data_IF_773288456735
#
_entry.id   IF_773288456735
#
_cell.length_a   1.000
_cell.length_b   1.000
_cell.length_c   1.000
_cell.angle_alpha   90.00
_cell.angle_beta   90.00
_cell.angle_gamma   90.00
#
_symmetry.space_group_name_H-M   'P 1'
#
loop_
_entity.id
_entity.type
_entity.pdbx_description
1 polymer ?
#
# COMPACT_ATOMS: atom_id res chain seq x y z
N UNK A 1 -73.65 -24.98 -16.95
CA UNK A 1 -73.53 -25.57 -17.81
C UNK A 1 -71.38 -26.24 -17.74
N UNK A 2 -70.87 -24.89 -18.19
CA UNK A 2 -69.76 -24.89 -18.34
C UNK A 2 -68.61 -25.69 -17.26
N UNK A 3 -69.05 -24.75 -16.04
CA UNK A 3 -68.27 -25.06 -14.60
C UNK A 3 -68.86 -26.78 -14.25
N UNK A 4 -69.75 -27.63 -14.49
CA UNK A 4 -70.12 -29.15 -14.12
C UNK A 4 -69.08 -29.66 -14.94
N UNK A 5 -69.21 -29.43 -16.23
CA UNK A 5 -68.22 -30.16 -17.10
C UNK A 5 -66.85 -30.02 -16.74
N UNK A 6 -66.14 -29.28 -16.16
CA UNK A 6 -64.78 -28.89 -15.89
C UNK A 6 -64.85 -29.64 -14.44
N UNK A 7 -65.76 -29.78 -13.59
CA UNK A 7 -65.53 -30.38 -12.68
C UNK A 7 -66.07 -32.27 -12.54
N UNK A 8 -66.40 -32.26 -13.50
CA UNK A 8 -66.26 -34.16 -13.97
C UNK A 8 -65.00 -34.48 -14.50
N UNK A 9 -64.39 -33.51 -15.26
CA UNK A 9 -63.29 -34.04 -15.95
C UNK A 9 -62.14 -33.87 -14.65
N UNK A 10 -61.95 -33.41 -13.84
CA UNK A 10 -60.48 -33.14 -12.58
C UNK A 10 -60.76 -34.13 -11.98
N UNK A 11 -61.71 -35.08 -11.92
CA UNK A 11 -62.57 -36.31 -11.48
C UNK A 11 -61.38 -37.65 -12.05
N UNK A 12 -61.20 -37.26 -13.19
CA UNK A 12 -60.88 -38.57 -14.28
C UNK A 12 -59.59 -38.74 -14.20
N UNK A 13 -58.95 -37.68 -14.31
CA UNK A 13 -57.37 -37.69 -15.02
C UNK A 13 -56.89 -36.10 -14.27
N UNK A 14 -56.33 -36.82 -12.95
CA UNK A 14 -55.78 -35.43 -11.87
C UNK A 14 -54.26 -35.60 -12.58
N UNK A 15 -53.62 -35.05 -13.70
CA UNK A 15 -52.75 -35.19 -13.93
C UNK A 15 -52.46 -33.75 -15.12
N UNK A 16 -52.56 -32.53 -14.75
CA UNK A 16 -52.23 -31.42 -15.74
C UNK A 16 -52.81 -31.15 -16.85
N UNK A 17 -54.01 -30.60 -16.56
CA UNK A 17 -54.78 -30.10 -17.41
C UNK A 17 -54.60 -28.30 -16.66
N UNK A 18 -53.72 -27.64 -17.41
CA UNK A 18 -54.27 -26.22 -17.37
C UNK A 18 -55.62 -25.82 -17.75
N UNK A 19 -56.08 -24.85 -16.93
CA UNK A 19 -57.40 -24.13 -16.90
C UNK A 19 -57.83 -23.56 -18.19
N UNK A 20 -58.61 -24.32 -18.99
CA UNK A 20 -58.56 -23.62 -20.77
C UNK A 20 -59.57 -21.87 -20.00
N UNK A 21 -58.93 -20.97 -20.57
CA UNK A 21 -59.04 -20.15 -20.23
C UNK A 21 -60.56 -19.54 -21.16
N UNK A 22 -62.14 -19.49 -20.35
CA UNK A 22 -63.50 -19.40 -20.64
C UNK A 22 -63.08 -18.50 -21.86
N UNK A 23 -63.51 -18.97 -23.19
CA UNK A 23 -64.12 -17.83 -24.30
C UNK A 23 -64.96 -16.64 -23.79
N UNK A 24 -64.67 -15.63 -23.90
CA UNK A 24 -64.98 -14.24 -23.18
C UNK A 24 -66.31 -14.14 -23.55
N UNK A 25 -67.06 -13.45 -23.10
CA UNK A 25 -68.49 -13.25 -23.79
C UNK A 25 -68.56 -12.07 -24.26
N UNK A 26 -67.43 -11.46 -25.17
CA UNK A 26 -67.15 -10.30 -26.04
C UNK A 26 -67.37 -11.60 -27.62
N UNK A 27 -66.32 -13.01 -27.04
CA UNK A 27 -66.04 -13.62 -28.51
C UNK A 27 -67.60 -14.24 -28.60
N UNK A 28 -68.15 -15.12 -26.99
CA UNK A 28 -69.51 -15.45 -27.63
C UNK A 28 -70.55 -14.70 -28.34
N UNK A 29 -70.27 -13.29 -27.99
CA UNK A 29 -71.20 -12.48 -28.92
C UNK A 29 -70.88 -12.05 -30.45
N UNK A 30 -69.49 -12.27 -30.93
CA UNK A 30 -69.26 -11.78 -31.71
C UNK A 30 -69.60 -13.50 -32.67
N UNK A 31 -69.04 -14.54 -32.27
CA UNK A 31 -69.87 -15.73 -32.72
C UNK A 31 -71.21 -16.11 -32.85
N UNK A 32 -72.30 -15.37 -31.90
CA UNK A 32 -73.44 -15.05 -32.47
C UNK A 32 -74.16 -14.60 -33.53
N UNK A 33 -73.64 -13.28 -33.47
CA UNK A 33 -73.53 -11.80 -34.71
C UNK A 33 -73.48 -13.10 -35.74
N UNK A 34 -72.31 -13.79 -35.80
CA UNK A 34 -72.03 -14.47 -37.20
C UNK A 34 -72.61 -15.40 -37.47
N UNK A 35 -73.98 -16.02 -36.73
CA UNK A 35 -75.07 -16.87 -36.46
C UNK A 35 -74.67 -18.34 -36.28
N UNK A 36 -73.17 -18.27 -35.81
CA UNK A 36 -72.56 -19.43 -35.34
C UNK A 36 -73.03 -20.01 -33.77
N UNK A 37 -73.39 -21.42 -34.04
CA UNK A 37 -73.82 -21.58 -32.32
C UNK A 37 -72.49 -21.87 -31.53
N UNK A 38 -72.60 -22.53 -30.44
CA UNK A 38 -71.58 -22.59 -29.38
C UNK A 38 -70.77 -23.89 -29.87
N UNK A 39 -69.85 -23.74 -30.04
CA UNK A 39 -69.18 -25.16 -29.83
C UNK A 39 -67.99 -25.01 -28.60
N UNK A 40 -68.28 -26.05 -27.89
CA UNK A 40 -67.15 -26.32 -26.85
C UNK A 40 -65.70 -27.81 -27.23
N UNK A 41 -64.77 -27.13 -27.43
CA UNK A 41 -63.64 -27.91 -27.94
C UNK A 41 -62.57 -28.59 -26.67
N UNK A 42 -62.26 -29.16 -26.23
CA UNK A 42 -61.01 -29.40 -25.02
C UNK A 42 -60.06 -30.07 -25.94
N UNK A 43 -58.87 -29.23 -25.10
CA UNK A 43 -57.59 -29.98 -26.56
C UNK A 43 -56.57 -30.20 -25.25
N UNK A 44 -55.50 -30.75 -26.08
CA UNK A 44 -54.56 -30.77 -25.14
C UNK A 44 -53.44 -29.99 -24.81
N UNK A 45 -52.14 -29.59 -24.15
CA UNK A 45 -51.28 -28.73 -24.86
C UNK A 45 -50.86 -28.94 -25.88
N UNK A 46 -50.33 -30.09 -26.63
CA UNK A 46 -49.99 -30.42 -27.86
C UNK A 46 -50.91 -30.04 -29.10
N UNK A 47 -52.15 -29.69 -29.17
CA UNK A 47 -53.18 -29.27 -29.74
C UNK A 47 -54.09 -30.53 -29.65
N UNK A 48 -54.16 -31.67 -29.47
CA UNK A 48 -55.04 -32.70 -29.85
C UNK A 48 -56.10 -32.18 -29.23
N UNK A 49 -57.34 -32.62 -30.12
CA UNK A 49 -58.32 -31.99 -29.78
C UNK A 49 -59.13 -33.45 -28.93
N UNK A 50 -59.37 -33.14 -27.56
CA UNK A 50 -59.70 -34.16 -26.57
C UNK A 50 -61.82 -34.70 -26.65
N UNK A 51 -61.50 -33.49 -27.03
CA UNK A 51 -63.52 -33.26 -27.00
C UNK A 51 -63.86 -32.27 -27.79
N UNK A 52 -65.13 -32.47 -28.77
CA UNK A 52 -66.07 -31.70 -29.50
C UNK A 52 -67.21 -31.74 -29.58
N UNK A 53 -68.09 -30.42 -28.85
CA UNK A 53 -69.58 -30.61 -28.43
C UNK A 53 -70.28 -29.41 -29.73
N UNK A 54 -71.44 -29.60 -30.53
CA UNK A 54 -71.55 -28.79 -31.59
C UNK A 54 -73.05 -28.98 -30.63
N UNK A 55 -73.47 -27.57 -30.97
CA UNK A 55 -75.43 -27.19 -30.04
C UNK A 55 -75.87 -27.03 -30.94
N UNK A 56 -75.79 -26.80 -32.94
CA UNK A 56 -76.49 -26.62 -33.58
C UNK A 56 -75.73 -27.62 -34.99
N UNK A 57 -76.80 -28.39 -35.51
CA UNK A 57 -76.34 -29.19 -36.62
C UNK A 57 -76.03 -28.62 -38.37
N UNK A 58 -76.67 -27.00 -38.37
CA UNK A 58 -76.27 -26.65 -39.47
C UNK A 58 -74.98 -25.41 -39.11
N UNK A 59 -74.24 -25.93 -38.43
CA UNK A 59 -72.96 -25.25 -38.43
C UNK A 59 -72.20 -25.57 -39.12
N UNK A 60 -70.80 -25.03 -39.31
CA UNK A 60 -69.77 -24.46 -39.98
C UNK A 60 -68.80 -24.47 -38.20
N UNK A 61 -68.26 -25.17 -38.15
CA UNK A 61 -67.53 -25.07 -37.37
C UNK A 61 -65.72 -24.45 -37.81
N UNK A 62 -65.62 -24.18 -38.77
CA UNK A 62 -64.00 -23.85 -39.32
C UNK A 62 -64.13 -22.36 -38.71
N UNK A 63 -64.44 -21.58 -38.82
CA UNK A 63 -64.63 -20.22 -38.71
C UNK A 63 -64.17 -19.59 -37.07
N UNK A 64 -64.61 -20.82 -35.84
CA UNK A 64 -64.51 -20.63 -34.77
C UNK A 64 -63.51 -21.51 -34.08
N UNK A 65 -63.10 -22.38 -34.91
CA UNK A 65 -61.96 -22.80 -34.41
C UNK A 65 -60.79 -22.15 -35.18
N UNK A 66 -60.42 -21.27 -36.23
CA UNK A 66 -59.63 -20.02 -36.44
C UNK A 66 -59.55 -19.06 -35.67
N UNK A 67 -60.55 -18.67 -34.58
CA UNK A 67 -60.56 -17.43 -33.73
C UNK A 67 -59.84 -18.34 -32.33
N UNK A 68 -59.98 -19.36 -32.03
CA UNK A 68 -59.68 -20.64 -30.78
C UNK A 68 -58.13 -21.05 -31.37
N UNK A 69 -57.74 -20.69 -32.72
CA UNK A 69 -56.45 -21.21 -33.07
C UNK A 69 -55.51 -19.78 -32.64
N UNK A 70 -56.04 -19.05 -33.40
CA UNK A 70 -55.35 -17.45 -32.85
C UNK A 70 -55.11 -17.41 -31.38
N UNK A 71 -56.08 -17.23 -30.84
CA UNK A 71 -55.47 -16.93 -29.51
C UNK A 71 -54.87 -17.80 -28.64
N UNK A 72 -54.72 -18.96 -28.85
CA UNK A 72 -53.85 -20.05 -28.27
C UNK A 72 -52.47 -19.36 -29.02
N UNK A 73 -52.31 -19.31 -30.01
CA UNK A 73 -51.06 -18.95 -30.86
C UNK A 73 -51.02 -17.56 -30.37
N UNK A 74 -51.72 -16.27 -29.83
CA UNK A 74 -51.59 -15.43 -29.38
C UNK A 74 -50.54 -15.62 -27.61
N UNK A 75 -51.41 -16.32 -27.27
CA UNK A 75 -50.32 -16.96 -25.43
C UNK A 75 -49.18 -17.49 -25.49
N UNK A 76 -48.92 -17.98 -26.89
CA UNK A 76 -47.91 -18.89 -26.52
C UNK A 76 -46.67 -18.16 -26.66
N UNK A 77 -47.39 -16.70 -28.09
CA UNK A 77 -46.32 -15.44 -28.21
C UNK A 77 -45.91 -14.96 -27.05
N UNK A 78 -47.06 -14.40 -26.79
CA UNK A 78 -46.85 -13.56 -25.57
C UNK A 78 -46.26 -14.48 -23.95
N UNK A 79 -46.03 -16.02 -23.93
CA UNK A 79 -45.37 -16.50 -23.08
C UNK A 79 -43.89 -16.42 -23.08
N UNK A 80 -43.33 -16.66 -24.77
CA UNK A 80 -42.54 -16.70 -24.94
C UNK A 80 -41.83 -15.70 -25.27
N UNK A 81 -42.63 -14.11 -25.45
CA UNK A 81 -41.64 -12.73 -25.38
C UNK A 81 -41.62 -12.54 -24.15
N UNK A 82 -42.21 -12.94 -22.87
CA UNK A 82 -41.90 -13.27 -21.69
C UNK A 82 -40.74 -13.48 -20.89
N UNK A 83 -40.61 -15.12 -21.32
CA UNK A 83 -39.34 -15.78 -21.09
C UNK A 83 -38.29 -14.89 -21.86
N UNK A 84 -38.66 -14.41 -22.76
CA UNK A 84 -37.31 -13.52 -23.61
C UNK A 84 -36.59 -12.57 -22.82
N UNK A 85 -37.68 -11.42 -22.19
CA UNK A 85 -37.50 -10.48 -21.14
C UNK A 85 -37.14 -11.13 -19.83
N UNK A 86 -37.52 -11.71 -19.72
CA UNK A 86 -37.39 -12.69 -18.10
C UNK A 86 -34.88 -13.09 -18.44
N UNK A 87 -35.19 -13.57 -19.43
CA UNK A 87 -33.48 -14.14 -19.66
C UNK A 87 -32.74 -13.17 -20.03
N UNK A 88 -32.89 -11.75 -20.32
CA UNK A 88 -32.70 -10.60 -21.18
C UNK A 88 -32.75 -10.13 -19.22
N UNK A 89 -33.46 -10.05 -18.44
CA UNK A 89 -33.03 -9.25 -17.27
C UNK A 89 -32.10 -9.47 -16.34
N UNK A 90 -31.88 -11.40 -16.49
CA UNK A 90 -31.35 -11.69 -15.91
C UNK A 90 -29.75 -12.34 -16.27
N UNK A 91 -29.53 -11.79 -17.63
CA UNK A 91 -28.28 -11.57 -17.82
C UNK A 91 -27.80 -10.03 -17.61
N UNK A 92 -28.69 -9.04 -17.35
CA UNK A 92 -28.64 -7.70 -16.59
C UNK A 92 -28.03 -7.85 -15.36
N UNK A 93 -28.32 -9.23 -14.48
CA UNK A 93 -28.19 -8.75 -13.23
C UNK A 93 -26.82 -9.37 -13.43
N UNK A 94 -26.65 -10.57 -13.57
CA UNK A 94 -25.58 -11.04 -13.41
C UNK A 94 -24.54 -10.53 -13.96
N UNK A 95 -24.17 -9.32 -14.96
CA UNK A 95 -23.26 -8.51 -15.53
C UNK A 95 -22.84 -7.56 -14.35
N UNK A 96 -24.34 -6.96 -14.00
CA UNK A 96 -24.00 -5.62 -13.15
C UNK A 96 -23.25 -6.60 -11.62
N UNK A 97 -23.70 -7.62 -11.07
CA UNK A 97 -23.15 -8.59 -9.96
C UNK A 97 -21.47 -8.95 -10.81
N UNK A 98 -21.85 -9.58 -11.66
CA UNK A 98 -19.68 -9.64 -12.07
C UNK A 98 -19.14 -8.41 -11.86
N UNK A 99 -19.62 -7.43 -12.28
CA UNK A 99 -18.85 -6.09 -12.25
C UNK A 99 -18.42 -5.15 -10.87
N UNK A 100 -19.70 -5.41 -9.85
CA UNK A 100 -19.65 -5.32 -8.43
C UNK A 100 -18.84 -6.05 -7.89
N UNK A 101 -18.48 -7.35 -8.10
CA UNK A 101 -17.70 -7.95 -7.85
C UNK A 101 -16.09 -7.91 -8.08
N UNK A 102 -15.90 -8.19 -9.30
CA UNK A 102 -14.92 -7.35 -10.08
C UNK A 102 -14.27 -6.23 -9.51
N UNK A 103 -14.88 -4.89 -9.25
CA UNK A 103 -14.74 -3.86 -8.46
C UNK A 103 -14.38 -3.98 -7.35
N UNK A 104 -14.60 -4.64 -6.51
CA UNK A 104 -15.17 -5.20 -4.98
C UNK A 104 -13.78 -5.61 -4.79
N UNK A 105 -13.38 -6.78 -5.85
CA UNK A 105 -12.08 -7.25 -5.60
C UNK A 105 -11.16 -6.74 -5.75
N UNK A 106 -10.66 -5.39 -6.66
CA UNK A 106 -9.87 -4.90 -6.98
C UNK A 106 -9.16 -3.79 -5.97
N UNK A 107 -10.63 -3.40 -5.07
CA UNK A 107 -10.61 -2.34 -4.32
C UNK A 107 -10.07 -3.06 -2.45
N UNK A 108 -10.43 -4.57 -2.74
CA UNK A 108 -9.79 -5.62 -1.21
C UNK A 108 -8.27 -5.83 -1.95
N UNK A 109 -7.92 -5.69 -2.99
CA UNK A 109 -6.49 -5.77 -3.19
C UNK A 109 -5.61 -4.79 -3.48
N UNK A 110 -6.16 -3.22 -4.03
CA UNK A 110 -5.54 -2.32 -3.37
C UNK A 110 -5.24 -2.25 -1.86
N UNK A 111 -6.59 -2.50 -0.85
CA UNK A 111 -6.16 -2.00 0.54
C UNK A 111 -5.02 -2.98 1.02
N UNK A 112 -4.73 -4.39 0.52
CA UNK A 112 -4.10 -5.53 1.22
C UNK A 112 -3.05 -4.74 0.36
N UNK A 113 -2.36 -4.17 -0.74
CA UNK A 113 -1.10 -3.80 -1.07
C UNK A 113 -0.85 -2.67 0.00
N UNK A 114 -1.53 -1.68 -0.15
CA UNK A 114 -1.51 -0.61 0.63
C UNK A 114 -0.63 -1.05 2.43
N UNK A 115 -1.98 -2.36 2.80
CA UNK A 115 -0.91 -2.50 4.18
C UNK A 115 -0.03 -3.33 4.12
N UNK A 116 0.52 -4.10 3.11
CA UNK A 116 1.80 -4.95 3.70
C UNK A 116 2.82 -3.43 2.73
N UNK A 117 2.53 -2.96 1.81
CA UNK A 117 3.60 -1.09 1.65
C UNK A 117 3.94 -1.02 3.54
N UNK A 118 2.95 -0.45 3.34
CA UNK A 118 2.81 0.01 5.24
C UNK A 118 3.94 -0.95 6.05
N UNK A 119 3.36 -2.33 6.18
CA UNK A 119 4.23 -3.03 7.25
C UNK A 119 5.74 -3.01 6.42
N UNK A 120 5.96 -3.16 5.14
CA UNK A 120 7.36 -2.63 5.14
C UNK A 120 7.91 -1.97 5.12
N UNK A 121 7.41 -0.91 5.49
CA UNK A 121 8.05 0.50 5.40
C UNK A 121 8.26 0.29 7.19
N UNK A 122 7.44 0.04 7.90
CA UNK A 122 7.43 0.06 9.36
C UNK A 122 8.94 -1.31 9.41
N UNK A 123 9.27 -1.72 9.05
CA UNK A 123 9.48 -2.66 9.37
C UNK A 123 11.10 -2.27 8.68
N UNK A 124 11.38 -2.18 7.66
CA UNK A 124 12.63 -0.93 7.37
C UNK A 124 12.75 0.33 8.56
N UNK A 125 12.22 0.92 9.10
CA UNK A 125 12.14 1.96 9.52
C UNK A 125 12.74 1.42 10.68
N UNK A 126 12.29 -0.04 11.23
CA UNK A 126 12.81 -0.87 12.20
C UNK A 126 14.08 -1.08 12.69
N UNK A 127 14.15 -1.81 11.14
CA UNK A 127 15.66 -1.88 11.16
C UNK A 127 16.87 -0.93 11.07
N UNK A 128 15.99 0.18 10.59
CA UNK A 128 17.04 1.76 10.25
C UNK A 128 17.32 1.70 11.93
N UNK A 129 16.55 1.97 12.77
CA UNK A 129 16.80 2.25 13.85
C UNK A 129 17.48 1.27 14.86
N UNK A 130 17.26 -0.08 14.68
CA UNK A 130 18.04 -0.75 15.35
C UNK A 130 19.67 -1.12 14.53
N UNK A 131 19.66 -0.74 13.35
CA UNK A 131 21.63 -0.81 12.82
C UNK A 131 21.80 0.92 13.30
N UNK A 132 21.07 2.08 13.69
CA UNK A 132 21.34 3.32 13.88
C UNK A 132 22.02 2.79 15.31
N UNK A 133 21.90 2.03 15.82
CA UNK A 133 22.47 1.67 17.50
C UNK A 133 23.41 0.74 17.01
N UNK A 134 24.28 1.36 16.62
CA UNK A 134 26.06 0.05 15.86
C UNK A 134 26.12 -0.50 17.34
N UNK A 135 25.65 -1.89 17.16
CA UNK A 135 26.09 -2.62 18.32
C UNK A 135 27.71 -2.82 18.71
N UNK A 136 28.56 -2.31 17.78
CA UNK A 136 29.94 -2.33 18.19
C UNK A 136 30.27 -0.92 18.87
N UNK A 137 29.52 -0.66 18.56
CA UNK A 137 29.82 1.35 19.81
C UNK A 137 29.31 0.82 20.96
N UNK A 138 28.38 0.40 21.29
CA UNK A 138 27.54 -0.26 22.38
C UNK A 138 28.86 -1.51 23.21
N UNK A 139 29.10 -2.58 22.74
CA UNK A 139 30.37 -3.15 23.17
C UNK A 139 31.54 -2.38 23.45
N UNK A 140 31.93 -1.45 22.80
CA UNK A 140 32.96 -0.68 22.95
C UNK A 140 33.23 0.32 23.93
N UNK A 141 31.79 1.05 23.99
CA UNK A 141 31.62 1.36 25.26
C UNK A 141 31.53 1.03 26.36
N UNK A 142 31.02 -0.03 26.53
CA UNK A 142 31.12 -1.19 28.00
C UNK A 142 32.12 -1.71 28.19
N UNK A 143 33.32 -1.81 26.63
CA UNK A 143 34.45 -2.04 27.23
C UNK A 143 35.68 -1.04 27.60
N UNK A 144 35.57 0.51 27.55
CA UNK A 144 36.00 1.44 27.54
C UNK A 144 35.92 1.50 29.24
N UNK A 145 34.58 1.37 30.11
CA UNK A 145 33.86 1.40 31.00
C UNK A 145 34.89 0.38 32.11
N UNK A 146 34.76 -0.68 31.68
CA UNK A 146 35.28 -1.93 31.89
C UNK A 146 37.14 -1.78 32.55
N UNK A 147 37.92 -1.32 31.30
CA UNK A 147 38.81 -1.01 31.25
C UNK A 147 39.49 0.47 32.50
N UNK A 148 38.47 1.39 32.15
CA UNK A 148 38.73 2.29 33.56
C UNK A 148 38.55 1.70 34.63
N UNK A 149 37.01 0.56 35.44
CA UNK A 149 37.18 0.48 36.17
C UNK A 149 38.50 -0.33 36.53
N UNK A 150 38.99 -1.40 36.01
CA UNK A 150 40.38 -1.85 36.35
C UNK A 150 41.15 -1.01 36.25
N UNK A 151 41.77 0.10 35.82
CA UNK A 151 42.70 0.93 36.43
C UNK A 151 42.15 1.94 37.36
N UNK A 152 41.36 1.65 38.44
CA UNK A 152 40.64 2.27 39.55
C UNK A 152 40.53 3.63 39.40
N UNK A 153 40.13 4.12 37.84
CA UNK A 153 39.77 5.42 37.40
C UNK A 153 38.36 5.60 37.50
N UNK A 154 37.56 5.45 38.40
CA UNK A 154 36.49 5.00 39.43
C UNK A 154 35.59 6.56 38.78
N UNK A 155 36.25 7.45 38.78
CA UNK A 155 35.66 9.04 38.49
C UNK A 155 35.32 9.07 37.08
N UNK A 156 36.60 8.51 36.11
CA UNK A 156 35.82 8.66 34.72
C UNK A 156 35.23 7.30 34.05
N UNK A 157 35.69 6.61 34.81
CA UNK A 157 33.60 5.31 34.87
C UNK A 157 32.65 5.99 34.67
N UNK A 158 32.65 6.70 36.24
CA UNK A 158 31.32 7.40 36.29
C UNK A 158 30.92 8.32 35.15
N UNK A 159 31.78 9.62 34.84
CA UNK A 159 32.01 10.08 33.93
C UNK A 159 31.42 9.57 32.42
N UNK A 160 32.02 8.78 32.01
CA UNK A 160 32.07 8.29 30.49
C UNK A 160 30.39 7.48 30.72
N UNK A 161 30.19 7.29 31.81
CA UNK A 161 28.80 6.16 31.97
C UNK A 161 27.81 7.09 31.44
N UNK A 162 27.92 8.43 32.46
CA UNK A 162 26.72 9.44 32.55
C UNK A 162 26.36 9.91 30.88
N UNK A 163 28.18 9.99 30.17
CA UNK A 163 27.98 10.92 28.78
C UNK A 163 27.33 9.65 27.87
N UNK A 164 27.40 8.37 27.88
CA UNK A 164 27.29 7.81 27.41
C UNK A 164 25.79 7.59 27.51
N UNK A 165 24.73 7.47 28.86
CA UNK A 165 23.92 7.09 29.01
C UNK A 165 22.90 8.34 28.13
N UNK A 166 23.41 9.81 28.45
CA UNK A 166 23.23 10.89 27.52
C UNK A 166 22.78 10.54 26.04
N UNK A 167 24.10 10.17 25.39
CA UNK A 167 23.59 9.61 24.13
C UNK A 167 22.94 8.95 23.78
N UNK A 168 22.93 7.68 24.49
CA UNK A 168 21.77 6.18 24.34
C UNK A 168 20.57 7.37 24.41
N UNK A 169 20.16 7.91 25.42
CA UNK A 169 18.59 8.89 25.12
C UNK A 169 18.35 9.96 24.20
N UNK A 170 19.02 10.45 23.77
CA UNK A 170 19.43 11.39 22.60
C UNK A 170 19.34 10.98 21.77
N UNK A 171 19.99 9.54 21.15
CA UNK A 171 19.66 8.87 19.84
C UNK A 171 18.63 8.06 19.89
N UNK A 172 17.66 7.66 20.93
CA UNK A 172 16.66 7.10 21.24
C UNK A 172 15.41 8.19 20.78
N UNK A 173 15.60 9.08 21.90
CA UNK A 173 14.59 10.46 21.33
C UNK A 173 14.14 10.98 19.64
N UNK A 174 15.59 10.79 19.35
CA UNK A 174 15.41 11.41 17.94
C UNK A 174 15.24 10.54 16.76
N UNK A 175 15.67 9.36 17.22
CA UNK A 175 15.08 8.43 16.16
C UNK A 175 13.61 8.02 15.83
N UNK A 176 12.50 8.41 17.10
CA UNK A 176 11.01 8.42 16.47
C UNK A 176 10.62 9.71 16.00
N UNK A 177 11.80 11.15 15.90
CA UNK A 177 11.24 12.14 14.96
C UNK A 177 12.00 12.03 13.81
N UNK A 178 11.45 12.38 12.80
CA UNK A 178 11.45 12.82 10.90
C UNK A 178 12.65 13.91 11.38
N UNK A 179 12.37 14.96 11.97
CA UNK A 179 12.93 16.22 12.09
C UNK A 179 13.17 16.43 13.10
N UNK A 180 14.83 17.03 13.13
CA UNK A 180 15.38 17.42 14.60
C UNK A 180 15.86 18.49 14.20
N UNK A 181 16.16 19.80 15.51
CA UNK A 181 16.98 20.36 15.42
C UNK A 181 18.38 20.36 14.85
N UNK A 182 19.00 21.23 14.31
CA UNK A 182 20.21 20.96 13.90
C UNK A 182 21.32 20.70 15.38
N UNK A 183 20.95 21.85 16.45
CA UNK A 183 21.26 21.90 17.52
C UNK A 183 21.20 20.55 18.37
N UNK A 184 20.44 20.06 18.55
CA UNK A 184 20.20 18.69 19.49
C UNK A 184 21.24 17.66 18.13
N UNK A 185 21.53 17.30 17.14
CA UNK A 185 22.28 16.68 16.52
C UNK A 185 23.92 17.47 16.62
N UNK A 186 24.14 18.38 16.80
CA UNK A 186 25.15 19.14 17.24
C UNK A 186 26.11 18.48 18.55
N UNK A 187 24.61 18.51 19.39
CA UNK A 187 25.26 18.18 20.93
C UNK A 187 25.36 16.54 20.50
N UNK A 188 25.00 15.90 19.91
CA UNK A 188 25.07 14.58 19.64
C UNK A 188 25.99 14.01 19.01
N UNK A 189 26.71 14.95 18.05
CA UNK A 189 28.20 14.64 17.29
C UNK A 189 28.96 15.15 18.46
N UNK A 190 29.12 16.09 19.35
CA UNK A 190 29.89 16.33 20.14
C UNK A 190 30.00 15.41 21.30
N UNK A 191 28.77 14.59 22.16
CA UNK A 191 28.72 13.81 23.07
C UNK A 191 29.21 12.34 22.51
N UNK A 192 29.12 12.11 21.24
CA UNK A 192 29.89 10.75 20.82
C UNK A 192 31.17 10.81 20.84
N UNK A 193 31.97 12.10 19.86
CA UNK A 193 33.23 12.13 19.57
C UNK A 193 33.80 12.53 20.91
N UNK A 194 33.68 12.64 21.80
CA UNK A 194 33.66 12.98 23.69
C UNK A 194 34.22 11.41 23.77
N UNK A 195 32.96 10.93 23.62
CA UNK A 195 33.16 9.16 23.88
C UNK A 195 34.34 8.35 23.07
N UNK A 196 34.48 8.69 21.84
CA UNK A 196 35.49 8.38 20.96
C UNK A 196 36.50 8.37 21.21
N UNK A 197 37.21 9.73 22.04
CA UNK A 197 38.18 10.59 22.33
C UNK A 197 38.94 9.33 23.60
N UNK A 198 37.94 8.89 24.29
CA UNK A 198 38.62 8.21 25.80
C UNK A 198 38.96 6.93 24.86
N UNK A 199 38.54 6.23 23.71
CA UNK A 199 39.38 4.84 23.22
C UNK A 199 40.32 5.42 21.99
N UNK A 200 40.34 6.53 21.41
CA UNK A 200 41.44 7.08 20.88
C UNK A 200 42.42 8.44 20.64
N UNK A 201 42.95 8.57 20.95
CA UNK A 201 43.80 9.90 21.24
C UNK A 201 43.79 11.08 20.28
N UNK A 202 42.49 11.55 19.78
CA UNK A 202 42.75 12.41 18.54
C UNK A 202 41.92 13.69 19.02
N UNK A 203 41.93 14.31 17.82
CA UNK A 203 41.33 16.04 17.79
C UNK A 203 40.19 16.30 17.19
N UNK A 204 39.53 16.85 17.54
CA UNK A 204 38.41 17.22 16.72
C UNK A 204 38.14 18.87 17.19
N UNK A 205 37.60 19.67 15.75
CA UNK A 205 36.92 20.68 16.05
C UNK A 205 35.66 20.94 14.87
N UNK A 206 34.48 21.65 15.99
CA UNK A 206 33.58 21.39 15.36
C UNK A 206 32.82 22.75 15.11
N UNK A 207 32.96 23.71 14.41
CA UNK A 207 32.50 24.88 13.92
C UNK A 207 31.15 25.16 13.44
N UNK A 208 30.67 26.18 13.78
CA UNK A 208 29.36 26.72 13.20
C UNK A 208 29.01 28.07 13.10
N UNK A 209 28.65 28.25 11.50
CA UNK A 209 28.99 30.12 10.83
C UNK A 209 27.86 30.34 12.01
N UNK A 210 28.31 31.94 12.56
CA UNK A 210 27.96 32.51 13.09
C UNK A 210 26.32 33.16 12.35
N UNK A 211 25.99 32.82 11.44
CA UNK A 211 24.81 33.30 10.59
C UNK A 211 24.03 31.71 10.63
N UNK A 212 24.52 31.11 11.31
CA UNK A 212 22.87 30.10 11.59
C UNK A 212 23.19 29.97 13.29
N UNK A 213 21.35 29.80 12.76
CA UNK A 213 20.55 29.50 14.32
C UNK A 213 20.64 28.77 14.46
N UNK A 214 21.06 27.83 14.72
CA UNK A 214 21.06 25.64 14.83
C UNK A 214 19.73 25.49 15.59
N UNK A 215 19.07 26.02 16.29
CA UNK A 215 17.27 26.01 17.14
C UNK A 215 16.24 25.83 16.00
N UNK A 216 16.64 26.80 15.07
CA UNK A 216 15.83 27.03 13.88
C UNK A 216 15.80 26.58 12.88
N UNK A 217 16.94 25.59 12.80
CA UNK A 217 17.03 24.39 11.22
C UNK A 217 17.14 23.22 11.62
N UNK A 218 15.67 22.74 10.78
CA UNK A 218 15.57 21.57 11.11
C UNK A 218 16.13 20.53 9.95
N UNK A 219 16.60 19.37 10.33
CA UNK A 219 17.53 18.17 9.36
C UNK A 219 16.95 17.20 9.84
N UNK A 220 16.73 16.04 8.70
CA UNK A 220 16.68 14.43 9.29
C UNK A 220 17.71 14.06 10.40
N UNK A 221 17.08 13.50 11.42
CA UNK A 221 17.50 13.11 12.63
C UNK A 221 18.98 11.84 12.08
N UNK A 222 20.02 11.86 12.56
CA UNK A 222 21.09 10.98 12.39
C UNK A 222 21.54 11.43 11.18
N UNK A 223 21.37 12.26 10.50
CA UNK A 223 22.12 12.71 9.20
C UNK A 223 23.65 12.71 8.94
N UNK A 224 23.84 13.74 9.86
CA UNK A 224 25.87 13.90 10.19
C UNK A 224 26.16 12.68 10.77
N UNK A 225 25.44 11.81 11.50
CA UNK A 225 26.44 10.80 12.53
C UNK A 225 26.85 9.84 11.96
N UNK A 226 26.63 9.41 10.84
CA UNK A 226 27.54 8.08 9.91
C UNK A 226 28.82 8.85 9.45
N UNK A 227 28.40 9.90 8.76
CA UNK A 227 29.65 10.54 8.23
C UNK A 227 31.10 10.08 8.95
N UNK A 228 30.32 10.93 10.71
CA UNK A 228 31.57 11.15 11.60
C UNK A 228 31.82 10.20 12.20
N UNK A 229 30.92 8.85 11.98
CA UNK A 229 31.13 7.29 12.78
C UNK A 229 32.60 6.81 11.62
N UNK A 230 32.42 7.02 10.65
CA UNK A 230 33.08 6.63 9.46
C UNK A 230 33.91 7.58 9.48
N UNK A 231 34.29 8.77 9.67
CA UNK A 231 35.65 9.39 9.84
C UNK A 231 36.56 9.01 11.39
N UNK A 232 36.14 8.49 12.22
CA UNK A 232 36.38 7.91 13.18
C UNK A 232 36.79 6.44 13.12
N UNK A 233 35.93 5.60 12.27
CA UNK A 233 36.40 4.09 11.90
C UNK A 233 37.27 4.05 11.00
N UNK A 234 37.44 4.75 10.17
CA UNK A 234 38.02 4.64 8.88
C UNK A 234 39.40 5.71 8.81
N UNK A 235 39.03 6.52 9.46
CA UNK A 235 40.25 7.98 9.33
C UNK A 235 40.99 7.82 10.61
N UNK A 236 40.35 7.74 11.55
CA UNK A 236 41.16 7.98 13.33
C UNK A 236 41.76 6.20 13.60
N UNK A 237 41.08 5.75 14.16
CA UNK A 237 41.26 4.24 14.18
C UNK A 237 42.28 3.28 13.94
N UNK A 238 42.43 2.96 12.53
CA UNK A 238 43.87 2.29 12.07
C UNK A 238 44.74 3.23 12.31
N UNK A 239 45.31 4.59 12.30
CA UNK A 239 46.07 5.21 13.01
C UNK A 239 46.05 5.42 14.82
N UNK A 240 45.37 5.02 15.43
CA UNK A 240 45.18 5.56 16.54
C UNK A 240 45.16 6.43 17.11
N UNK A 241 45.31 7.44 15.78
CA UNK A 241 45.89 8.74 16.18
C UNK A 241 45.22 9.96 15.03
N UNK A 242 44.75 11.04 15.56
CA UNK A 242 44.13 11.90 14.39
C UNK A 242 43.69 13.27 14.36
N UNK A 243 42.90 14.27 13.52
CA UNK A 243 42.68 15.13 13.02
C UNK A 243 40.80 14.95 12.53
N UNK A 244 39.74 15.34 13.28
CA UNK A 244 38.65 15.48 12.53
C UNK A 244 38.08 16.71 13.00
N UNK A 245 37.83 17.47 11.16
CA UNK A 245 37.05 19.16 11.46
C UNK A 245 35.87 18.86 10.96
N UNK A 246 34.89 19.42 11.63
CA UNK A 246 33.53 19.45 11.40
C UNK A 246 32.96 21.15 11.26
N UNK A 247 32.50 21.43 10.31
CA UNK A 247 32.20 22.76 9.36
C UNK A 247 30.72 22.99 9.30
N UNK A 248 30.02 23.96 9.77
CA UNK A 248 28.65 23.89 9.64
C UNK A 248 28.46 25.32 8.18
N UNK A 249 28.10 25.78 7.68
CA UNK A 249 28.13 26.65 6.67
C UNK A 249 26.57 26.87 6.18
N UNK A 250 26.18 28.46 6.01
CA UNK A 250 24.77 28.77 4.63
C UNK A 250 26.17 29.28 3.87
N UNK A 251 25.65 28.66 2.57
CA UNK A 251 25.87 29.04 1.38
C UNK A 251 24.65 28.85 0.38
N UNK A 252 24.26 29.75 0.01
CA UNK A 252 22.91 30.58 -1.17
C UNK A 252 21.67 29.32 -0.88
N UNK A 253 21.37 29.44 0.25
CA UNK A 253 20.23 28.95 1.09
C UNK A 253 20.70 27.48 1.21
N UNK A 254 21.91 26.90 1.14
CA UNK A 254 22.36 25.98 1.54
C UNK A 254 23.07 24.98 2.62
N UNK A 255 22.53 24.73 3.95
CA UNK A 255 23.45 24.30 5.02
C UNK A 255 24.39 23.45 4.77
N UNK A 256 25.43 24.18 3.95
CA UNK A 256 26.98 22.72 4.09
C UNK A 256 27.15 22.37 5.52
N UNK A 257 27.94 21.41 4.99
CA UNK A 257 28.68 20.43 6.43
C UNK A 257 29.80 19.87 5.49
N UNK A 258 30.69 20.40 6.08
CA UNK A 258 32.09 19.75 5.60
C UNK A 258 32.55 18.83 7.34
N UNK A 259 32.92 17.31 6.83
CA UNK A 259 33.27 16.38 7.66
C UNK A 259 34.93 15.81 6.65
N UNK A 260 35.74 16.45 7.02
CA UNK A 260 37.54 16.29 7.24
C UNK A 260 37.93 15.58 8.25
N UNK A 261 38.41 14.34 7.76
CA UNK A 261 39.95 13.67 7.91
C UNK A 261 41.02 13.54 7.84
N UNK A 262 41.80 13.54 8.67
CA UNK A 262 43.56 13.60 8.18
C UNK A 262 44.04 11.63 8.23
N UNK A 263 42.93 10.76 7.85
CA UNK A 263 43.08 8.81 7.81
C UNK A 263 43.85 9.13 7.27
N UNK A 264 44.33 7.56 6.44
CA UNK A 264 44.59 7.18 5.13
C UNK A 264 44.26 7.35 3.73
N UNK A 265 42.63 8.12 3.82
CA UNK A 265 41.51 8.30 2.58
C UNK A 265 41.07 7.02 2.25
N UNK A 266 40.58 6.91 1.32
CA UNK A 266 40.33 6.04 0.13
C UNK A 266 40.95 5.43 -0.23
N UNK A 267 41.39 3.93 -0.93
CA UNK A 267 41.58 3.08 -1.57
C UNK A 267 41.24 3.18 -2.91
N UNK A 268 42.29 3.27 -3.61
CA UNK A 268 41.76 3.69 -5.13
C UNK A 268 40.52 2.54 -6.22
N UNK A 269 41.07 1.59 -5.28
CA UNK A 269 39.58 0.54 -5.49
C UNK A 269 38.27 0.43 -4.91
N UNK A 270 38.36 1.26 -4.14
CA UNK A 270 37.07 2.22 -3.47
C UNK A 270 36.29 3.27 -3.66
N UNK A 271 36.78 3.54 -4.91
CA UNK A 271 35.88 4.61 -5.98
C UNK A 271 34.73 3.75 -6.32
N UNK A 272 34.42 3.08 -5.97
CA UNK A 272 33.06 1.75 -6.38
C UNK A 272 32.73 0.62 -5.61
N UNK A 273 33.31 0.84 -4.11
CA UNK A 273 33.84 -0.06 -3.03
C UNK A 273 32.51 -0.11 -2.52
N UNK A 274 32.33 -1.24 -1.82
CA UNK A 274 30.88 -1.25 -0.98
C UNK A 274 30.95 -0.43 0.44
N UNK A 275 31.18 0.25 0.84
CA UNK A 275 31.30 1.69 1.90
C UNK A 275 30.84 1.87 1.55
N UNK A 276 31.32 3.12 0.00
CA UNK A 276 30.80 4.09 -0.25
C UNK A 276 29.28 3.78 -1.23
N UNK A 277 29.24 2.53 -1.69
CA UNK A 277 27.97 1.98 -2.26
C UNK A 277 26.73 1.50 -0.89
N UNK A 278 27.42 1.33 -0.13
CA UNK A 278 26.30 1.33 1.53
C UNK A 278 25.84 2.47 1.68
N UNK A 279 26.87 3.61 2.00
CA UNK A 279 26.65 4.92 2.89
C UNK A 279 26.00 5.18 1.54
N UNK A 280 26.06 5.67 0.20
CA UNK A 280 25.04 6.34 -1.25
C UNK A 280 23.61 5.75 -0.74
N UNK A 281 23.37 3.94 -0.92
CA UNK A 281 22.05 3.27 -0.93
C UNK A 281 21.71 3.96 0.58
N UNK A 282 22.21 4.09 1.94
CA UNK A 282 21.32 4.50 2.84
C UNK A 282 20.66 5.85 2.40
N UNK A 283 21.53 6.41 2.51
CA UNK A 283 21.43 8.03 2.05
C UNK A 283 20.25 8.25 0.67
N UNK A 284 19.86 7.23 -0.28
CA UNK A 284 19.30 7.58 -1.31
C UNK A 284 17.75 6.88 -0.46
N UNK A 285 17.97 6.12 0.62
CA UNK A 285 16.52 5.89 1.50
C UNK A 285 16.41 7.12 2.30
N UNK A 286 17.29 8.06 2.58
CA UNK A 286 16.86 9.31 3.78
C UNK A 286 15.96 9.95 2.51
N UNK A 287 16.88 10.35 1.33
CA UNK A 287 16.74 11.31 0.91
C UNK A 287 15.42 11.07 -0.15
N UNK A 288 14.55 9.45 -0.06
CA UNK A 288 13.16 9.37 -0.56
C UNK A 288 12.67 8.98 0.74
N UNK A 289 12.83 8.84 1.91
CA UNK A 289 12.22 9.03 3.24
C UNK A 289 12.03 10.43 4.01
N UNK A 290 12.79 11.57 3.14
CA UNK A 290 12.34 12.73 3.81
C UNK A 290 11.85 13.47 2.88
N UNK A 291 11.46 13.19 1.16
CA UNK A 291 11.41 14.08 0.18
C UNK A 291 12.38 15.24 -0.04
N UNK A 292 13.72 14.87 0.06
CA UNK A 292 14.43 16.68 0.49
C UNK A 292 15.66 15.89 -0.51
N UNK A 293 15.86 17.11 -1.18
CA UNK A 293 17.27 17.20 -2.12
C UNK A 293 18.11 17.52 -1.22
N UNK A 294 18.95 16.47 -0.89
CA UNK A 294 19.96 16.43 0.15
C UNK A 294 21.27 16.07 -1.23
N UNK A 295 22.35 17.06 -1.27
CA UNK A 295 23.35 16.65 -1.49
C UNK A 295 24.56 16.03 -1.19
N UNK A 296 25.47 15.56 -1.41
CA UNK A 296 26.30 14.49 -1.16
C UNK A 296 27.37 14.29 -2.25
N UNK A 297 29.16 14.81 -1.55
CA UNK A 297 30.13 14.47 -2.60
C UNK A 297 31.28 14.39 -1.54
N UNK A 298 31.85 13.02 -2.00
CA UNK A 298 33.02 12.84 -1.13
C UNK A 298 33.93 12.45 -1.85
N UNK A 299 35.42 12.95 -0.93
CA UNK A 299 36.43 13.58 -2.20
C UNK A 299 37.50 12.50 -1.50
N UNK A 300 38.37 12.19 -2.16
CA UNK A 300 39.99 11.50 -1.26
C UNK A 300 41.10 12.81 -1.08
N UNK A 301 41.33 13.49 -0.56
CA UNK A 301 42.63 14.44 -0.39
C UNK A 301 43.16 14.32 -0.91
N UNK A 302 44.45 13.07 -0.62
CA UNK A 302 45.07 12.74 -1.23
C UNK A 302 45.78 13.13 -3.20
N UNK A 303 43.80 13.30 -3.53
CA UNK A 303 44.43 13.62 -5.06
C UNK A 303 44.74 15.28 -5.52
N UNK A 304 43.85 15.98 -4.42
CA UNK A 304 43.29 17.23 -4.33
C UNK A 304 45.00 18.20 -3.85
N UNK A 305 45.02 18.24 -2.56
CA UNK A 305 45.70 18.90 -1.60
C UNK A 305 47.34 18.66 -1.29
N UNK A 306 47.44 17.00 -1.54
CA UNK A 306 48.90 16.54 -1.11
C UNK A 306 49.05 16.40 0.62
N UNK A 307 47.49 15.56 1.02
CA UNK A 307 47.17 15.58 2.04
C UNK A 307 46.76 14.69 2.36
N UNK A 308 46.64 13.79 3.42
CA UNK A 308 45.95 12.50 3.40
C UNK A 308 44.81 12.71 3.79
N UNK A 309 43.87 11.70 4.16
CA UNK A 309 41.97 11.34 4.68
C UNK A 309 40.96 11.89 3.91
N UNK A 310 39.71 12.05 4.07
CA UNK A 310 38.65 11.79 3.24
C UNK A 310 37.64 13.44 3.81
N UNK A 311 37.07 14.28 2.56
CA UNK A 311 36.58 15.11 2.83
C UNK A 311 35.21 14.88 2.37
N UNK A 312 33.47 14.72 3.21
CA UNK A 312 32.64 14.94 2.81
C UNK A 312 31.59 15.84 3.00
N UNK A 313 31.36 16.00 2.22
CA UNK A 313 30.30 17.61 1.95
C UNK A 313 28.93 17.17 1.74
N UNK A 314 28.07 17.70 2.55
CA UNK A 314 27.04 17.67 2.89
C UNK A 314 26.09 19.26 2.69
N UNK A 315 25.10 18.98 1.44
CA UNK A 315 24.20 20.18 1.12
C UNK A 315 22.81 19.67 1.31
N UNK A 316 22.10 20.63 2.17
CA UNK A 316 20.83 20.46 2.32
C UNK A 316 20.19 21.94 2.39
N UNK A 317 18.98 21.89 1.44
CA UNK A 317 17.96 22.68 0.83
C UNK A 317 17.44 23.16 2.38
N UNK A 318 17.71 24.59 2.72
CA UNK A 318 16.23 25.00 3.92
C UNK A 318 15.78 26.15 3.90
#
# INVERSE_FOLDING_TARGET
MQLELYSKFQSHNAKRVKPFKAISDLQIEELRRKGLGTVTILMREDGTILYRQFTNWKFDPSPALEIIQNDLKREDESFNDFLKGFKEGALGTLLIAAIIGIAYYFRVKGKQKKERNRRRIRELELRAIRSQMNPHFIFNALSSIQNLINRSANQEANKYLIDFSRLLRKVLATSEKKLVPLSDEIEQLQLYLKLEQLRFPFSYSLTVDKNIEPDAIEIPGMLIQPFVENAVKHGIAPRGTGEIIIRLSLQDQLLVIDIIDDGPGMEAEAEGGFGIRAISNEFEILKDLYNTEIGITIENRQKKESVSGCHVRLSIPL
#
